data_IF_183999361967
#
_entry.id   IF_183999361967
#
_cell.length_a   1.000
_cell.length_b   1.000
_cell.length_c   1.000
_cell.angle_alpha   90.00
_cell.angle_beta   90.00
_cell.angle_gamma   90.00
#
_symmetry.space_group_name_H-M   'P 1'
#
loop_
_entity.id
_entity.type
_entity.pdbx_description
1 polymer ?
#
# COMPACT_ATOMS: atom_id res chain seq x y z
N UNK A 1 -68.96 -49.03 23.14
CA UNK A 1 -68.85 -47.37 23.45
C UNK A 1 -67.95 -46.91 24.52
N UNK A 2 -67.26 -46.08 24.74
CA UNK A 2 -66.57 -45.33 25.61
C UNK A 2 -67.02 -44.48 25.75
N UNK A 3 -67.21 -43.87 26.36
CA UNK A 3 -67.79 -42.19 26.73
C UNK A 3 -65.99 -41.60 26.95
N UNK A 4 -65.93 -40.56 26.15
CA UNK A 4 -64.81 -39.93 26.60
C UNK A 4 -65.48 -38.44 26.67
N UNK A 5 -64.42 -37.79 27.77
CA UNK A 5 -64.69 -36.32 28.10
C UNK A 5 -64.02 -35.71 27.14
N UNK A 6 -64.18 -35.10 26.83
CA UNK A 6 -63.18 -33.75 26.08
C UNK A 6 -63.55 -32.43 26.25
N UNK A 7 -62.74 -31.63 27.19
CA UNK A 7 -62.68 -30.16 27.39
C UNK A 7 -61.80 -29.39 26.71
N UNK A 8 -62.43 -28.09 25.54
CA UNK A 8 -61.54 -27.33 24.89
C UNK A 8 -61.58 -25.97 25.68
N UNK A 9 -60.70 -25.44 25.97
CA UNK A 9 -60.74 -23.62 26.09
C UNK A 9 -59.96 -22.94 24.89
N UNK A 10 -60.63 -22.21 24.36
CA UNK A 10 -60.75 -21.25 23.38
C UNK A 10 -60.51 -19.93 23.99
N UNK A 11 -60.38 -19.34 25.70
CA UNK A 11 -59.53 -17.92 25.98
C UNK A 11 -59.01 -18.50 26.83
N UNK A 12 -57.59 -18.27 26.88
CA UNK A 12 -56.95 -18.38 27.76
C UNK A 12 -56.52 -16.34 27.81
N UNK A 13 -57.20 -16.11 28.51
CA UNK A 13 -57.19 -14.22 29.10
C UNK A 13 -56.27 -14.40 30.26
N UNK A 14 -55.20 -13.72 30.31
CA UNK A 14 -53.70 -13.92 31.23
C UNK A 14 -54.37 -13.41 32.67
N UNK A 15 -56.15 -13.29 32.76
CA UNK A 15 -56.43 -12.49 34.43
C UNK A 15 -57.74 -13.52 34.83
N UNK A 16 -57.90 -14.61 34.35
CA UNK A 16 -59.35 -14.72 34.43
C UNK A 16 -58.88 -16.03 34.88
N UNK A 17 -60.05 -16.90 35.67
CA UNK A 17 -59.73 -18.15 36.43
C UNK A 17 -60.36 -19.21 35.22
N UNK A 18 -59.32 -20.00 34.91
CA UNK A 18 -60.58 -20.88 33.99
C UNK A 18 -61.71 -22.20 35.15
N UNK A 19 -63.27 -21.78 34.83
CA UNK A 19 -64.03 -22.45 35.39
C UNK A 19 -64.02 -23.70 34.24
N UNK A 20 -63.97 -25.13 35.03
CA UNK A 20 -64.38 -26.20 34.17
C UNK A 20 -65.67 -26.59 35.18
N UNK A 21 -66.61 -26.57 34.57
CA UNK A 21 -68.58 -27.01 34.25
C UNK A 21 -68.55 -28.09 34.14
N UNK A 22 -68.91 -29.32 34.65
CA UNK A 22 -68.98 -30.49 34.58
C UNK A 22 -70.86 -30.91 34.92
N UNK A 23 -71.24 -31.16 33.79
CA UNK A 23 -72.90 -31.37 33.08
C UNK A 23 -72.81 -33.25 32.60
N UNK A 24 -74.45 -33.47 33.09
CA UNK A 24 -74.66 -34.27 32.92
C UNK A 24 -76.44 -34.34 33.03
N UNK A 25 -76.63 -35.22 31.77
CA UNK A 25 -78.13 -34.49 31.07
C UNK A 25 -78.78 -33.22 31.47
N UNK A 26 -77.81 -32.47 30.92
CA UNK A 26 -78.06 -31.22 30.95
C UNK A 26 -78.71 -30.39 32.18
N UNK A 27 -78.24 -31.45 33.60
CA UNK A 27 -77.75 -30.27 34.97
C UNK A 27 -76.87 -30.22 35.25
N UNK A 28 -76.15 -29.41 35.89
CA UNK A 28 -74.92 -29.07 36.51
C UNK A 28 -74.77 -29.31 37.64
N UNK A 29 -73.93 -30.56 37.46
CA UNK A 29 -73.55 -30.90 38.75
C UNK A 29 -72.66 -30.46 40.11
N UNK A 30 -71.67 -29.76 39.88
CA UNK A 30 -71.03 -28.97 40.20
C UNK A 30 -70.79 -27.21 40.40
N UNK A 31 -71.95 -26.57 41.25
CA UNK A 31 -72.54 -25.45 41.49
C UNK A 31 -71.75 -24.25 41.90
N UNK A 32 -70.06 -24.78 41.91
CA UNK A 32 -69.07 -23.74 42.56
C UNK A 32 -68.04 -24.82 42.51
N UNK A 33 -67.04 -23.46 41.76
CA UNK A 33 -65.66 -23.87 41.44
C UNK A 33 -64.44 -24.67 42.45
N UNK A 34 -65.12 -25.95 41.82
CA UNK A 34 -64.11 -27.01 42.92
C UNK A 34 -64.16 -28.64 42.27
N UNK A 35 -63.26 -27.83 41.29
CA UNK A 35 -62.14 -29.04 40.88
C UNK A 35 -60.83 -28.24 41.06
N UNK A 36 -60.50 -28.60 42.30
CA UNK A 36 -58.96 -27.94 43.02
C UNK A 36 -58.39 -29.07 42.24
N UNK A 37 -57.17 -28.49 41.73
CA UNK A 37 -56.55 -29.56 40.78
C UNK A 37 -55.11 -29.19 42.18
N UNK A 38 -55.04 -29.72 43.17
CA UNK A 38 -54.72 -29.75 44.07
C UNK A 38 -52.64 -29.87 43.45
N UNK A 39 -52.19 -29.15 43.18
CA UNK A 39 -50.92 -29.11 43.22
C UNK A 39 -50.05 -29.08 44.49
N UNK A 40 -50.15 -29.75 45.27
CA UNK A 40 -49.15 -28.96 46.98
C UNK A 40 -47.77 -29.63 46.45
N UNK A 41 -47.54 -29.13 44.91
CA UNK A 41 -45.95 -28.72 44.78
C UNK A 41 -45.98 -27.75 44.39
N UNK A 42 -47.07 -25.97 44.55
CA UNK A 42 -46.85 -25.01 44.03
C UNK A 42 -46.16 -24.06 44.98
N UNK A 43 -44.48 -24.35 44.87
CA UNK A 43 -43.73 -23.06 44.59
C UNK A 43 -43.63 -22.98 43.49
N UNK A 44 -44.32 -21.78 42.93
CA UNK A 44 -43.92 -20.89 41.87
C UNK A 44 -42.49 -20.25 41.68
N UNK A 45 -41.63 -21.22 42.02
CA UNK A 45 -40.50 -20.41 41.40
C UNK A 45 -40.81 -20.29 40.00
N UNK A 46 -40.98 -18.36 39.79
CA UNK A 46 -40.87 -18.41 38.01
C UNK A 46 -39.21 -19.01 37.97
N UNK A 47 -39.54 -19.25 37.05
CA UNK A 47 -38.33 -19.62 36.31
C UNK A 47 -36.94 -18.17 36.05
N UNK A 48 -36.77 -17.31 37.33
CA UNK A 48 -35.53 -17.66 37.29
C UNK A 48 -34.13 -18.18 35.93
N UNK A 49 -34.44 -18.22 34.75
CA UNK A 49 -33.70 -18.08 34.49
C UNK A 49 -32.92 -17.11 34.29
N UNK A 50 -32.27 -17.03 35.38
CA UNK A 50 -30.92 -15.70 35.17
C UNK A 50 -30.60 -15.88 34.09
N UNK A 51 -31.24 -14.97 32.89
CA UNK A 51 -29.99 -14.37 31.92
C UNK A 51 -29.46 -13.75 32.69
N UNK A 52 -28.74 -13.77 33.28
CA UNK A 52 -27.58 -13.26 34.17
C UNK A 52 -27.72 -11.82 33.81
N UNK A 53 -28.40 -10.70 33.94
CA UNK A 53 -28.60 -9.27 33.84
C UNK A 53 -27.08 -8.98 34.31
N UNK A 54 -26.13 -8.73 33.41
CA UNK A 54 -24.93 -8.23 33.64
C UNK A 54 -25.06 -7.22 33.98
N UNK A 55 -24.42 -6.57 35.33
CA UNK A 55 -24.72 -5.19 35.58
C UNK A 55 -23.09 -4.74 35.36
N UNK A 56 -22.49 -4.04 33.90
CA UNK A 56 -21.37 -3.69 34.14
C UNK A 56 -21.33 -1.94 33.60
N UNK A 57 -20.10 -1.72 33.74
CA UNK A 57 -20.10 0.05 33.31
C UNK A 57 -20.39 0.26 31.78
N UNK A 58 -20.83 1.04 31.55
CA UNK A 58 -20.88 1.82 29.81
C UNK A 58 -19.65 1.35 29.31
N UNK A 59 -19.88 0.82 28.10
CA UNK A 59 -18.97 0.45 27.09
C UNK A 59 -18.45 -1.00 27.50
N UNK A 60 -18.69 -1.87 28.86
CA UNK A 60 -18.28 -3.29 29.35
C UNK A 60 -18.60 -4.10 27.90
N UNK A 61 -18.14 -4.91 27.33
CA UNK A 61 -17.95 -6.15 27.04
C UNK A 61 -18.18 -7.44 27.37
N UNK A 62 -18.50 -7.75 28.00
CA UNK A 62 -18.72 -8.80 29.04
C UNK A 62 -18.28 -10.26 28.10
N UNK A 63 -17.45 -10.81 29.23
CA UNK A 63 -16.45 -12.24 29.09
C UNK A 63 -16.44 -12.97 30.37
N UNK A 64 -16.21 -14.42 30.06
CA UNK A 64 -15.97 -15.34 30.65
C UNK A 64 -14.36 -15.57 30.92
N UNK A 65 -14.17 -15.37 32.60
CA UNK A 65 -12.58 -15.69 32.85
C UNK A 65 -12.55 -17.29 33.29
N UNK A 66 -13.82 -17.91 33.10
CA UNK A 66 -13.69 -19.62 33.37
C UNK A 66 -14.39 -19.85 34.88
N UNK A 67 -14.70 -18.72 35.59
CA UNK A 67 -15.38 -18.91 36.70
C UNK A 67 -16.93 -18.10 36.80
N UNK A 68 -16.94 -17.21 36.42
CA UNK A 68 -17.52 -15.98 36.24
C UNK A 68 -17.93 -15.26 35.23
N UNK A 69 -18.68 -14.57 34.71
CA UNK A 69 -18.98 -13.37 33.41
C UNK A 69 -18.09 -12.38 33.62
N UNK A 70 -16.84 -11.36 33.58
CA UNK A 70 -16.60 -10.64 34.20
C UNK A 70 -16.24 -9.45 32.92
N UNK A 71 -15.99 -8.60 33.39
CA UNK A 71 -15.48 -7.06 32.43
C UNK A 71 -14.41 -7.02 32.53
N UNK A 72 -13.32 -6.03 31.19
CA UNK A 72 -11.67 -5.53 31.57
C UNK A 72 -11.59 -4.20 30.78
N UNK A 73 -12.59 -3.22 30.76
CA UNK A 73 -12.49 -2.12 30.20
C UNK A 73 -11.34 -1.62 29.69
N UNK A 74 -10.11 -1.72 30.66
CA UNK A 74 -8.78 -1.05 29.85
C UNK A 74 -8.68 -2.06 29.03
N UNK A 75 -8.55 -3.24 28.58
CA UNK A 75 -8.18 -4.18 27.77
C UNK A 75 -9.66 -4.42 26.39
N UNK A 76 -10.59 -4.42 26.88
CA UNK A 76 -11.61 -4.81 25.95
C UNK A 76 -12.63 -3.83 25.92
N UNK A 77 -12.77 -2.77 25.21
CA UNK A 77 -14.12 -1.41 25.13
C UNK A 77 -14.65 -1.54 24.21
N UNK A 78 -15.74 -1.19 24.54
CA UNK A 78 -17.19 -0.39 23.39
C UNK A 78 -17.56 0.76 23.51
N UNK A 79 -17.44 1.45 22.57
CA UNK A 79 -17.49 3.35 22.75
C UNK A 79 -18.90 3.23 21.64
N UNK A 80 -19.85 3.13 22.39
CA UNK A 80 -21.12 3.39 21.95
C UNK A 80 -21.61 4.10 21.14
N UNK A 81 -21.09 5.32 21.80
CA UNK A 81 -21.60 6.79 21.53
C UNK A 81 -21.03 6.91 19.81
N UNK A 82 -19.68 6.74 19.56
CA UNK A 82 -19.18 6.92 18.64
C UNK A 82 -18.76 5.47 17.47
N UNK A 83 -19.22 4.11 18.13
CA UNK A 83 -19.57 2.75 17.90
C UNK A 83 -18.10 2.35 16.87
N UNK A 84 -16.91 2.68 18.28
CA UNK A 84 -15.54 1.87 17.95
C UNK A 84 -15.31 0.82 18.97
N UNK A 85 -14.49 0.14 18.40
CA UNK A 85 -14.05 -0.68 20.15
C UNK A 85 -12.47 -0.65 19.91
N UNK A 86 -12.06 -0.48 21.23
CA UNK A 86 -10.65 -0.39 22.04
C UNK A 86 -10.41 -1.46 22.62
N UNK A 87 -8.61 -1.81 22.08
CA UNK A 87 -8.17 -2.51 22.43
C UNK A 87 -7.10 -2.46 23.25
N UNK A 88 -6.96 -2.61 24.62
CA UNK A 88 -5.82 -1.57 25.86
C UNK A 88 -6.05 -0.52 25.75
N UNK A 89 -6.99 0.21 25.22
CA UNK A 89 -7.70 1.92 25.60
C UNK A 89 -8.94 1.79 25.64
N UNK A 90 -9.25 2.43 27.09
CA UNK A 90 -10.87 3.16 26.67
C UNK A 90 -11.21 4.47 26.06
N UNK A 91 -10.83 4.97 25.61
CA UNK A 91 -10.94 6.14 24.82
C UNK A 91 -10.04 5.63 23.21
N UNK A 92 -11.16 5.22 22.42
CA UNK A 92 -10.64 4.58 20.95
C UNK A 92 -11.00 6.06 20.16
N UNK A 93 -9.72 6.58 19.17
CA UNK A 93 -10.19 7.30 17.84
C UNK A 93 -10.16 6.77 17.31
N UNK A 94 -9.93 5.76 17.12
CA UNK A 94 -10.50 5.04 15.23
C UNK A 94 -11.38 3.79 15.80
N UNK A 95 -12.53 3.07 14.53
CA UNK A 95 -13.67 2.22 14.96
C UNK A 95 -12.66 1.12 15.56
N UNK A 96 -11.63 0.86 14.86
CA UNK A 96 -10.43 -0.11 15.89
C UNK A 96 -9.59 0.39 16.22
N UNK A 97 -9.40 0.37 17.32
CA UNK A 97 -7.68 1.37 18.41
C UNK A 97 -7.39 -0.14 18.79
N UNK A 98 -6.24 -0.49 18.59
CA UNK A 98 -5.02 -1.14 19.16
C UNK A 98 -3.82 -0.65 19.68
N UNK A 99 -4.23 -0.41 21.24
CA UNK A 99 -2.97 0.38 22.21
C UNK A 99 -2.10 -0.33 23.04
N UNK A 100 -0.92 -0.85 22.97
CA UNK A 100 -0.05 -1.09 23.42
C UNK A 100 1.36 -1.08 23.80
N UNK A 101 1.91 -1.19 25.02
CA UNK A 101 3.35 -0.09 25.33
C UNK A 101 4.35 -1.54 25.65
N UNK A 102 4.11 -2.83 25.05
CA UNK A 102 5.11 -3.81 25.25
C UNK A 102 5.37 -4.45 23.88
N UNK A 103 4.37 -5.13 23.47
CA UNK A 103 4.13 -6.11 22.10
C UNK A 103 3.71 -5.19 20.99
N UNK A 104 4.66 -5.73 19.74
CA UNK A 104 3.25 -5.05 18.23
C UNK A 104 2.03 -5.56 18.43
N UNK A 105 1.50 -4.32 18.53
CA UNK A 105 -0.24 -4.25 18.56
C UNK A 105 -0.96 -5.40 17.84
N UNK A 106 -0.53 -5.94 16.69
CA UNK A 106 -1.10 -7.02 15.59
C UNK A 106 -0.58 -7.54 15.23
N UNK A 107 -0.44 -8.65 15.21
CA UNK A 107 0.03 -9.86 14.17
C UNK A 107 -0.64 -10.47 13.22
N UNK A 108 -0.67 -10.56 12.16
CA UNK A 108 -0.84 -11.32 11.28
C UNK A 108 -0.33 -12.35 10.77
N UNK A 109 -0.74 -13.42 11.06
CA UNK A 109 -0.38 -14.95 11.17
C UNK A 109 -1.46 -16.00 9.87
N UNK A 110 -0.51 -16.23 8.81
CA UNK A 110 -1.56 -17.50 8.13
C UNK A 110 -0.78 -18.37 8.18
N UNK A 111 -1.08 -19.58 8.19
CA UNK A 111 -0.23 -21.24 8.01
C UNK A 111 -1.07 -21.88 6.98
N UNK A 112 -0.34 -23.04 6.21
CA UNK A 112 -0.90 -23.78 4.89
C UNK A 112 0.66 -24.88 4.83
N UNK A 113 -0.17 -25.83 4.46
CA UNK A 113 0.83 -26.90 4.20
C UNK A 113 1.21 -26.37 2.39
N UNK A 114 0.63 -25.58 2.01
CA UNK A 114 1.19 -24.93 0.90
C UNK A 114 2.93 -24.93 0.76
N UNK A 115 4.31 -25.34 -0.10
CA UNK A 115 5.48 -25.20 0.26
C UNK A 115 5.96 -24.68 -0.98
N UNK A 116 5.80 -23.79 -2.14
CA UNK A 116 5.78 -23.48 -3.40
C UNK A 116 4.91 -22.37 -3.67
N UNK A 117 4.10 -21.41 -2.93
CA UNK A 117 3.58 -20.23 -3.58
C UNK A 117 3.53 -19.39 -2.88
N UNK A 118 3.29 -18.28 -3.03
CA UNK A 118 3.15 -16.95 -2.11
C UNK A 118 1.52 -17.09 -1.45
N UNK A 119 1.69 -16.82 -0.56
CA UNK A 119 -0.02 -16.72 0.40
C UNK A 119 0.23 -15.23 0.93
N UNK A 120 -1.16 -14.45 0.69
CA UNK A 120 -1.61 -13.36 1.61
C UNK A 120 -1.33 -13.43 2.82
N UNK A 121 -0.87 -12.52 3.60
CA UNK A 121 -0.94 -12.51 5.36
C UNK A 121 -1.24 -11.33 5.62
N UNK A 122 -1.32 -10.33 5.15
CA UNK A 122 -1.96 -9.19 5.23
C UNK A 122 -2.85 -8.61 3.64
N UNK A 123 -3.82 -7.83 3.48
CA UNK A 123 -4.62 -7.61 2.76
C UNK A 123 -4.77 -6.16 2.75
N UNK A 124 -4.42 -5.01 2.39
CA UNK A 124 -5.22 -3.78 1.58
C UNK A 124 -5.98 -3.53 0.97
N UNK A 125 -7.15 -3.34 1.27
CA UNK A 125 -8.31 -3.41 -0.39
C UNK A 125 -8.76 -1.63 0.14
N UNK A 126 -9.30 -0.99 -1.40
CA UNK A 126 -10.09 -0.21 -1.29
C UNK A 126 -11.16 -0.02 -2.21
N UNK A 127 -12.07 0.13 -1.93
CA UNK A 127 -13.59 0.14 -3.09
C UNK A 127 -14.00 2.03 -3.11
N UNK A 128 -13.98 2.38 -4.01
CA UNK A 128 -14.91 3.67 -4.49
C UNK A 128 -16.36 3.85 -4.69
N UNK A 129 -17.01 4.44 -3.59
CA UNK A 129 -18.38 4.19 -4.17
C UNK A 129 -18.53 4.98 -5.25
N UNK A 130 -17.58 6.27 -5.75
CA UNK A 130 -17.78 6.74 -7.23
C UNK A 130 -17.17 5.61 -8.80
N UNK A 131 -16.90 6.34 -9.56
CA UNK A 131 -16.09 5.83 -10.49
C UNK A 131 -14.65 5.96 -10.34
N UNK A 132 -13.77 4.32 -10.22
CA UNK A 132 -12.25 4.66 -10.04
C UNK A 132 -11.50 5.31 -11.60
N UNK A 133 -10.56 5.63 -10.81
CA UNK A 133 -9.65 6.89 -11.88
C UNK A 133 -8.51 6.67 -11.34
N UNK A 134 -7.55 6.94 -12.25
CA UNK A 134 -5.94 7.05 -11.89
C UNK A 134 -5.54 7.40 -10.79
N UNK A 135 -4.60 6.99 -9.93
CA UNK A 135 -4.06 7.19 -8.79
C UNK A 135 -5.15 6.47 -7.32
N UNK A 136 -6.14 5.91 -8.13
CA UNK A 136 -6.49 5.13 -6.61
C UNK A 136 -5.62 4.13 -6.34
N UNK A 137 -5.76 3.61 -4.98
CA UNK A 137 -4.54 3.04 -4.31
C UNK A 137 -5.12 2.95 -2.76
N UNK A 138 -4.49 1.56 -2.12
CA UNK A 138 -4.01 1.62 -0.75
C UNK A 138 -2.71 2.22 -0.50
N UNK A 139 -2.79 2.71 0.80
CA UNK A 139 -1.50 2.81 1.63
C UNK A 139 -1.40 2.47 3.03
N UNK A 140 -0.01 2.11 3.29
CA UNK A 140 0.61 2.04 4.44
C UNK A 140 1.64 3.79 4.74
N UNK A 141 0.98 4.15 5.85
CA UNK A 141 1.64 5.20 6.59
C UNK A 141 2.40 4.77 7.64
N UNK A 142 3.17 5.30 7.67
CA UNK A 142 4.79 5.61 8.98
C UNK A 142 4.56 6.75 9.64
N UNK A 143 3.57 7.06 10.83
CA UNK A 143 3.50 7.95 11.42
C UNK A 143 4.72 7.82 13.07
N UNK A 144 4.71 8.96 13.19
CA UNK A 144 5.84 8.95 14.49
C UNK A 144 5.38 10.66 15.24
N UNK A 145 5.84 10.25 16.28
CA UNK A 145 5.80 11.70 16.85
C UNK A 145 6.71 12.75 16.67
N UNK A 146 6.56 14.06 16.33
CA UNK A 146 7.64 15.18 16.11
C UNK A 146 8.26 15.84 17.64
N UNK A 147 9.25 16.79 17.42
CA UNK A 147 9.50 16.94 18.78
C UNK A 147 8.35 17.87 19.39
N UNK A 148 7.19 18.37 18.97
CA UNK A 148 6.19 19.40 19.43
C UNK A 148 5.02 18.09 20.04
N UNK A 149 5.38 17.11 19.90
CA UNK A 149 4.23 15.96 20.56
C UNK A 149 3.12 15.79 19.20
N UNK A 150 3.54 16.27 17.92
CA UNK A 150 2.16 15.81 17.05
C UNK A 150 2.42 14.90 15.99
N UNK A 151 1.71 13.76 15.60
CA UNK A 151 2.02 12.41 14.76
C UNK A 151 2.22 12.95 13.36
N UNK A 152 3.06 12.92 13.07
CA UNK A 152 3.66 13.80 11.88
C UNK A 152 3.61 12.20 10.78
N UNK A 153 3.47 11.96 9.51
CA UNK A 153 3.77 11.26 8.63
C UNK A 153 5.46 11.13 8.35
N UNK A 154 6.09 10.32 8.75
CA UNK A 154 7.39 10.10 8.04
C UNK A 154 7.73 9.23 6.72
N UNK A 155 7.06 8.91 6.17
CA UNK A 155 7.07 8.01 5.03
C UNK A 155 5.16 7.39 4.51
N UNK A 156 5.52 6.95 3.53
CA UNK A 156 4.63 5.82 2.83
C UNK A 156 4.91 5.11 1.66
N UNK A 157 3.78 3.60 2.28
CA UNK A 157 4.12 2.91 0.90
C UNK A 157 2.72 2.85 0.49
N UNK A 158 2.67 3.19 -0.77
CA UNK A 158 1.81 3.21 -1.60
C UNK A 158 1.43 2.46 -2.63
N UNK A 159 0.31 1.54 -3.04
CA UNK A 159 -0.21 0.66 -4.43
C UNK A 159 -1.15 1.37 -4.82
N UNK A 160 -0.68 2.26 -6.31
CA UNK A 160 -2.01 2.86 -6.73
C UNK A 160 -2.26 2.27 -8.40
N UNK A 161 -3.07 2.38 -8.58
CA UNK A 161 -3.59 2.11 -10.79
C UNK A 161 -3.17 3.25 -11.10
N UNK A 162 -2.55 3.10 -12.01
CA UNK A 162 -1.86 4.03 -13.31
C UNK A 162 -3.02 4.11 -14.24
N UNK A 163 -3.63 3.14 -14.63
CA UNK A 163 -4.78 2.74 -15.37
C UNK A 163 -5.77 1.63 -15.13
N UNK A 164 -7.11 2.29 -14.42
CA UNK A 164 -8.09 1.91 -13.98
C UNK A 164 -9.18 0.86 -15.32
N UNK A 165 -8.35 1.42 -16.51
CA UNK A 165 -9.54 0.65 -17.70
C UNK A 165 -9.51 -1.03 -17.19
N UNK A 166 -10.37 -1.38 -17.72
CA UNK A 166 -10.78 -2.76 -17.79
C UNK A 166 -10.29 -3.44 -18.66
N UNK A 167 -9.67 -4.78 -17.62
CA UNK A 167 -8.32 -5.42 -18.71
C UNK A 167 -7.06 -5.28 -18.94
N UNK A 168 -6.87 -3.86 -19.01
CA UNK A 168 -5.96 -3.18 -19.41
C UNK A 168 -5.29 -2.27 -17.65
N UNK A 169 -5.26 -2.77 -16.93
CA UNK A 169 -4.82 -1.89 -15.95
C UNK A 169 -3.29 -2.11 -15.22
N UNK A 170 -3.07 -1.00 -15.14
CA UNK A 170 -1.71 -0.62 -14.49
C UNK A 170 -1.88 0.10 -13.08
N UNK A 171 -0.37 -0.24 -12.29
CA UNK A 171 0.06 0.08 -11.18
C UNK A 171 1.25 -0.03 -10.98
N UNK A 172 1.42 0.91 -9.65
CA UNK A 172 2.84 1.23 -9.22
C UNK A 172 2.70 0.78 -8.01
N UNK A 173 3.85 0.65 -7.39
CA UNK A 173 3.79 0.80 -6.01
C UNK A 173 4.96 2.15 -5.68
N UNK A 174 4.96 3.12 -5.38
CA UNK A 174 5.50 4.26 -4.45
C UNK A 174 5.83 4.20 -3.17
N UNK A 175 6.93 4.71 -3.26
CA UNK A 175 7.86 4.95 -1.50
C UNK A 175 8.14 6.62 -1.43
N UNK A 176 7.49 7.06 -0.64
CA UNK A 176 7.29 8.62 -0.47
C UNK A 176 7.84 8.49 1.11
N UNK A 177 8.65 9.92 1.52
CA UNK A 177 9.30 10.10 2.26
C UNK A 177 8.62 11.67 2.64
N UNK A 178 8.72 12.06 4.10
CA UNK A 178 9.00 13.43 4.44
C UNK A 178 9.99 14.02 4.23
N UNK A 179 9.87 15.06 3.31
CA UNK A 179 10.95 16.11 3.36
C UNK A 179 10.40 18.11 3.88
N UNK A 180 11.43 18.51 4.26
CA UNK A 180 11.18 19.99 4.15
C UNK A 180 9.85 20.31 3.64
N UNK A 181 9.95 19.99 2.51
CA UNK A 181 8.59 20.55 1.80
C UNK A 181 7.21 19.70 1.64
N UNK A 182 7.02 18.77 2.32
CA UNK A 182 6.17 17.67 2.86
C UNK A 182 6.64 16.50 1.98
N UNK A 183 5.53 15.14 1.79
CA UNK A 183 6.04 14.42 1.18
C UNK A 183 6.34 14.75 -0.36
N UNK A 184 7.54 13.72 -0.55
CA UNK A 184 8.04 13.54 -2.21
C UNK A 184 8.69 11.65 -2.71
N UNK A 185 8.09 11.66 -3.93
CA UNK A 185 8.29 10.39 -4.40
C UNK A 185 9.94 10.48 -4.37
N UNK A 186 10.08 9.12 -3.39
CA UNK A 186 11.85 8.59 -3.53
C UNK A 186 12.07 7.44 -4.53
N UNK A 187 11.12 6.84 -4.90
CA UNK A 187 11.24 5.84 -5.58
C UNK A 187 10.10 4.83 -5.64
N UNK A 188 9.73 4.88 -6.96
CA UNK A 188 8.54 4.04 -7.48
C UNK A 188 9.23 2.63 -8.47
N UNK A 189 8.19 1.93 -7.97
CA UNK A 189 8.52 0.47 -9.24
C UNK A 189 6.89 0.53 -10.43
N UNK A 190 7.34 1.69 -11.44
CA UNK A 190 6.38 1.35 -12.23
C UNK A 190 5.61 0.35 -12.76
N UNK A 191 4.73 -0.55 -13.01
CA UNK A 191 3.84 -1.12 -14.00
C UNK A 191 3.81 -0.75 -15.58
N UNK A 192 3.90 -1.38 -16.10
CA UNK A 192 4.02 -1.23 -18.06
C UNK A 192 3.57 -2.46 -18.44
N UNK A 193 2.74 -1.89 -19.38
CA UNK A 193 1.41 -2.53 -20.48
C UNK A 193 2.66 -3.53 -20.80
N UNK A 194 2.01 -4.75 -21.24
CA UNK A 194 2.10 -5.93 -21.46
C UNK A 194 3.44 -6.47 -20.81
N UNK A 195 3.64 -6.61 -19.28
CA UNK A 195 3.98 -7.28 -18.47
C UNK A 195 5.60 -7.34 -18.09
N UNK A 196 5.68 -6.00 -17.45
CA UNK A 196 7.38 -5.43 -17.26
C UNK A 196 6.70 -4.46 -15.86
N UNK A 197 8.16 -3.89 -15.29
CA UNK A 197 7.96 -3.21 -14.47
C UNK A 197 9.64 -2.50 -14.62
N UNK A 198 9.29 -1.40 -14.39
CA UNK A 198 10.52 -0.10 -14.33
C UNK A 198 10.48 0.62 -12.56
N UNK A 199 12.17 0.28 -12.45
CA UNK A 199 12.38 1.21 -11.11
C UNK A 199 12.94 2.93 -11.38
N UNK A 200 11.74 3.67 -10.78
CA UNK A 200 12.98 4.94 -10.55
C UNK A 200 12.98 5.41 -9.55
N UNK A 201 13.98 6.12 -9.41
CA UNK A 201 14.46 6.97 -7.93
C UNK A 201 14.57 8.39 -8.33
N UNK A 202 14.21 9.20 -7.95
CA UNK A 202 13.86 10.73 -8.42
C UNK A 202 13.41 11.10 -9.32
N UNK A 203 12.44 10.24 -10.29
CA UNK A 203 12.06 10.01 -11.41
C UNK A 203 10.73 8.92 -11.04
N UNK A 204 9.44 9.87 -11.52
CA UNK A 204 8.01 9.21 -11.43
C UNK A 204 7.51 8.57 -12.91
N UNK A 205 8.16 8.73 -14.14
CA UNK A 205 8.23 7.94 -15.54
C UNK A 205 9.28 7.46 -15.29
N UNK A 206 9.84 6.68 -15.29
CA UNK A 206 10.97 5.51 -15.66
C UNK A 206 10.81 5.70 -16.96
N UNK A 207 11.44 5.70 -17.76
CA UNK A 207 11.61 4.94 -19.36
C UNK A 207 12.60 3.81 -19.68
N UNK A 208 13.28 3.01 -18.72
CA UNK A 208 14.55 1.93 -18.92
C UNK A 208 14.18 0.96 -17.56
N UNK A 209 14.47 0.30 -17.25
CA UNK A 209 14.51 -1.06 -16.16
C UNK A 209 15.10 -0.39 -14.64
N UNK A 210 15.85 0.29 -14.75
CA UNK A 210 15.99 1.82 -13.59
C UNK A 210 16.81 2.73 -14.57
N UNK A 211 16.13 3.67 -13.58
CA UNK A 211 16.37 5.50 -13.67
C UNK A 211 16.26 5.95 -13.13
N UNK A 212 17.90 6.36 -12.42
CA UNK A 212 17.99 7.31 -11.67
C UNK A 212 18.41 8.95 -11.89
N UNK A 213 17.04 9.68 -11.76
CA UNK A 213 17.29 10.92 -11.67
C UNK A 213 18.05 12.02 -10.72
N UNK A 214 19.64 11.86 -10.24
CA UNK A 214 20.47 11.68 -9.59
C UNK A 214 21.88 12.00 -9.39
N UNK A 215 22.81 11.58 -8.81
CA UNK A 215 24.26 11.66 -8.79
C UNK A 215 23.92 10.36 -8.15
N UNK A 216 24.55 9.07 -8.98
CA UNK A 216 24.75 7.73 -8.27
C UNK A 216 26.33 7.62 -7.54
N UNK A 217 26.41 6.83 -6.57
CA UNK A 217 27.88 6.48 -5.97
C UNK A 217 27.54 5.14 -6.10
N UNK A 218 28.87 4.98 -6.73
CA UNK A 218 28.48 3.13 -7.27
C UNK A 218 29.81 2.69 -6.03
N UNK A 219 29.30 2.80 -4.66
CA UNK A 219 30.27 2.77 -3.51
C UNK A 219 30.24 3.59 -2.51
N UNK A 220 31.08 3.26 -1.38
CA UNK A 220 31.33 4.22 -0.04
C UNK A 220 32.43 5.50 -0.20
N UNK A 221 33.47 4.69 -1.32
CA UNK A 221 34.34 5.83 -1.88
C UNK A 221 34.20 5.59 -3.32
N UNK A 222 33.20 5.43 -3.65
CA UNK A 222 33.57 6.08 -5.52
C UNK A 222 32.76 7.66 -5.31
N UNK A 223 33.12 7.87 -6.24
CA UNK A 223 32.75 9.65 -6.60
C UNK A 223 31.14 9.46 -7.25
N UNK A 224 30.04 10.63 -6.79
CA UNK A 224 28.95 10.52 -7.12
C UNK A 224 28.73 11.39 -8.42
N UNK A 225 28.43 9.98 -9.43
CA UNK A 225 28.54 10.34 -10.78
C UNK A 225 27.07 10.53 -11.69
N UNK A 226 27.44 11.29 -12.64
CA UNK A 226 26.42 11.53 -13.92
C UNK A 226 26.95 11.19 -15.12
N UNK A 227 26.19 11.00 -15.92
CA UNK A 227 26.69 10.81 -17.37
C UNK A 227 25.91 12.08 -18.29
N UNK A 228 26.73 12.51 -19.41
CA UNK A 228 25.64 13.08 -20.44
C UNK A 228 26.65 13.01 -21.68
N UNK A 229 25.23 12.31 -22.39
CA UNK A 229 25.64 11.89 -23.64
C UNK A 229 25.45 13.47 -24.46
N UNK A 230 26.57 13.57 -25.54
CA UNK A 230 26.31 14.98 -26.52
C UNK A 230 26.38 14.73 -28.07
N UNK A 231 26.06 15.20 -28.67
CA UNK A 231 25.82 14.76 -30.45
C UNK A 231 26.22 15.82 -31.23
N UNK A 232 26.97 15.67 -32.23
CA UNK A 232 27.43 16.96 -33.10
C UNK A 232 27.38 16.29 -34.68
N UNK A 233 27.97 16.76 -35.57
CA UNK A 233 28.62 16.50 -36.83
C UNK A 233 30.05 17.44 -37.02
N UNK A 234 31.04 16.25 -37.59
CA UNK A 234 32.07 16.88 -37.66
C UNK A 234 31.99 17.77 -39.20
N UNK A 235 32.90 18.65 -39.53
CA UNK A 235 33.10 19.51 -40.41
C UNK A 235 33.38 19.18 -41.67
N UNK A 236 32.83 19.71 -42.60
CA UNK A 236 33.00 19.06 -43.89
C UNK A 236 34.54 18.94 -45.00
N UNK A 237 35.56 19.27 -44.73
CA UNK A 237 37.08 19.72 -44.90
C UNK A 237 37.67 19.19 -43.56
N UNK A 238 38.88 18.03 -43.77
CA UNK A 238 39.92 17.90 -43.58
C UNK A 238 40.83 18.81 -42.51
N UNK A 239 40.66 18.79 -41.19
CA UNK A 239 41.51 19.89 -40.46
C UNK A 239 40.12 21.02 -39.84
N UNK A 240 39.27 20.69 -40.45
CA UNK A 240 37.57 21.10 -39.16
C UNK A 240 37.78 21.11 -38.31
N UNK A 241 37.30 21.99 -37.56
CA UNK A 241 37.17 22.02 -35.84
C UNK A 241 35.73 22.26 -35.77
N UNK A 242 35.39 20.83 -35.05
CA UNK A 242 33.86 21.05 -34.17
C UNK A 242 33.74 21.25 -32.78
N UNK A 243 33.23 22.07 -32.21
CA UNK A 243 33.10 22.66 -30.42
C UNK A 243 31.28 21.89 -29.96
N UNK A 244 31.05 21.02 -29.34
CA UNK A 244 29.95 20.85 -29.01
C UNK A 244 30.05 21.04 -27.33
N UNK A 245 29.20 22.03 -27.14
CA UNK A 245 29.00 22.66 -25.52
C UNK A 245 28.31 21.63 -24.55
N UNK A 246 29.42 21.39 -23.40
CA UNK A 246 28.69 20.55 -22.31
C UNK A 246 27.76 20.95 -21.34
N UNK A 247 28.22 22.20 -20.98
CA UNK A 247 27.48 22.72 -20.21
C UNK A 247 27.96 22.34 -18.51
N UNK A 248 29.33 21.92 -18.57
CA UNK A 248 29.22 21.15 -17.30
C UNK A 248 30.68 21.93 -16.56
N UNK A 249 30.95 22.33 -15.47
CA UNK A 249 32.70 22.64 -14.74
C UNK A 249 33.17 21.35 -15.47
N UNK A 250 34.21 22.03 -16.05
CA UNK A 250 34.93 20.83 -16.54
C UNK A 250 36.00 20.12 -15.39
N UNK A 251 35.87 20.68 -14.30
CA UNK A 251 37.38 20.18 -13.18
C UNK A 251 36.43 19.05 -12.81
N UNK A 252 34.99 19.01 -12.83
CA UNK A 252 34.55 17.59 -12.83
C UNK A 252 34.35 16.62 -13.30
N UNK A 253 34.10 17.19 -14.76
CA UNK A 253 34.43 15.82 -15.48
C UNK A 253 35.45 14.84 -15.46
N UNK A 254 35.72 13.43 -15.53
CA UNK A 254 36.15 12.74 -14.84
C UNK A 254 36.43 11.64 -15.80
N UNK A 255 35.26 11.78 -16.85
CA UNK A 255 35.97 10.50 -18.03
C UNK A 255 35.17 11.36 -19.66
N UNK A 256 35.54 11.49 -20.33
CA UNK A 256 35.62 11.42 -21.67
C UNK A 256 35.70 10.49 -22.85
N UNK A 257 34.77 9.72 -23.76
CA UNK A 257 34.66 9.17 -24.61
C UNK A 257 34.19 9.86 -25.83
N UNK A 258 34.49 10.40 -27.29
CA UNK A 258 34.58 10.51 -28.06
C UNK A 258 34.31 9.34 -29.51
N UNK A 259 33.59 9.02 -29.90
CA UNK A 259 33.25 8.39 -31.43
C UNK A 259 32.45 9.04 -32.65
N UNK A 260 33.57 9.05 -33.93
CA UNK A 260 32.95 9.75 -35.11
C UNK A 260 32.25 8.49 -35.60
N UNK A 261 31.35 8.40 -36.82
CA UNK A 261 31.02 7.64 -37.37
C UNK A 261 30.55 7.76 -38.71
N UNK A 262 31.04 7.18 -39.80
CA UNK A 262 30.29 7.46 -41.51
C UNK A 262 31.20 6.32 -42.67
N UNK A 263 30.20 6.65 -43.31
CA UNK A 263 30.46 5.63 -44.19
C UNK A 263 30.07 3.98 -44.48
N UNK A 264 30.52 3.52 -43.26
CA UNK A 264 30.36 1.90 -43.13
C UNK A 264 29.22 2.03 -41.35
N UNK A 265 28.81 2.66 -41.07
CA UNK A 265 28.63 2.71 -39.29
C UNK A 265 29.74 2.26 -38.04
N UNK A 266 31.17 2.38 -38.69
CA UNK A 266 32.15 2.09 -37.90
C UNK A 266 32.32 3.18 -37.02
N UNK A 267 32.36 2.36 -35.82
CA UNK A 267 32.91 3.47 -34.29
C UNK A 267 34.21 3.93 -34.95
N UNK A 268 34.51 5.33 -35.13
CA UNK A 268 36.38 5.31 -34.68
C UNK A 268 36.42 6.41 -33.78
N UNK A 269 37.58 5.83 -33.41
CA UNK A 269 37.62 6.07 -31.60
C UNK A 269 39.38 7.50 -32.35
N UNK A 270 39.11 8.56 -30.91
CA UNK A 270 40.28 9.32 -31.68
C UNK A 270 41.77 8.71 -31.47
N UNK A 271 42.48 9.58 -32.16
CA UNK A 271 44.33 9.52 -32.19
C UNK A 271 44.14 7.49 -32.91
N UNK A 272 43.46 7.63 -34.19
CA UNK A 272 43.28 6.15 -34.76
C UNK A 272 43.58 6.11 -36.38
N UNK A 273 44.69 5.05 -36.27
CA UNK A 273 46.07 5.94 -37.18
C UNK A 273 45.60 4.12 -38.17
N UNK A 274 45.02 3.37 -37.44
CA UNK A 274 45.03 1.69 -38.52
C UNK A 274 44.73 1.98 -39.37
N UNK A 275 43.99 2.76 -39.64
CA UNK A 275 42.94 3.04 -40.92
C UNK A 275 43.14 4.41 -41.36
N UNK A 276 44.04 4.59 -42.75
CA UNK A 276 43.63 6.02 -43.24
C UNK A 276 42.49 6.56 -43.65
N UNK A 277 42.39 7.71 -44.05
CA UNK A 277 41.10 9.02 -43.95
C UNK A 277 39.70 8.97 -42.55
N UNK A 278 40.45 8.05 -41.29
CA UNK A 278 39.75 8.37 -40.10
C UNK A 278 40.43 9.02 -38.71
N UNK A 279 41.59 9.71 -39.12
CA UNK A 279 42.43 9.86 -37.71
C UNK A 279 41.60 11.76 -37.30
N UNK A 280 41.58 11.23 -36.37
CA UNK A 280 41.47 12.92 -35.45
C UNK A 280 41.30 13.01 -33.85
N UNK A 281 41.47 14.34 -33.82
CA UNK A 281 42.13 14.39 -31.77
C UNK A 281 40.44 14.99 -31.22
N UNK A 282 40.49 15.25 -30.11
CA UNK A 282 39.42 15.88 -29.26
C UNK A 282 40.38 16.87 -27.65
N UNK A 283 39.69 17.92 -27.41
CA UNK A 283 39.92 17.99 -26.36
C UNK A 283 38.74 18.82 -25.15
N UNK A 284 38.76 18.07 -24.08
CA UNK A 284 37.76 18.91 -23.20
C UNK A 284 38.58 20.13 -22.79
N UNK A 285 37.72 21.49 -23.13
CA UNK A 285 38.03 22.61 -22.84
C UNK A 285 37.13 22.93 -21.68
N UNK A 286 36.65 24.41 -20.95
CA UNK A 286 36.36 25.25 -19.89
C UNK A 286 34.72 24.82 -20.50
N UNK A 287 34.18 25.01 -21.62
CA UNK A 287 32.70 24.74 -22.01
C UNK A 287 32.74 23.90 -23.45
N UNK A 288 33.23 23.31 -23.74
CA UNK A 288 32.84 22.39 -24.94
C UNK A 288 33.62 21.31 -25.50
N UNK A 289 33.04 20.30 -25.86
CA UNK A 289 34.74 18.95 -25.89
C UNK A 289 34.51 19.58 -27.56
N UNK A 290 35.69 19.85 -27.91
CA UNK A 290 35.99 20.11 -29.22
C UNK A 290 37.11 18.88 -29.95
N UNK A 291 36.37 18.67 -31.03
CA UNK A 291 36.84 17.97 -32.12
C UNK A 291 37.53 18.35 -32.93
N UNK A 292 38.86 17.93 -33.46
CA UNK A 292 39.64 18.40 -34.44
C UNK A 292 39.93 17.51 -35.60
N UNK A 293 39.35 17.42 -36.43
CA UNK A 293 39.77 16.53 -37.82
C UNK A 293 41.56 17.03 -37.79
N UNK A 294 41.72 15.88 -38.42
CA UNK A 294 43.11 15.85 -39.04
C UNK A 294 43.32 16.36 -40.78
N UNK A 295 44.29 17.38 -41.08
CA UNK A 295 44.93 17.99 -42.15
C UNK A 295 44.53 17.29 -43.68
N UNK A 296 44.86 16.01 -43.11
CA UNK A 296 45.12 14.75 -44.32
C UNK A 296 45.08 12.85 -44.19
N UNK A 297 44.09 13.01 -42.80
CA UNK A 297 43.94 11.89 -42.78
C UNK A 297 42.38 12.10 -42.40
N UNK A 298 41.26 12.35 -42.57
CA UNK A 298 40.26 12.39 -41.65
C UNK A 298 38.97 12.58 -43.29
N UNK A 299 39.63 12.15 -44.43
CA UNK A 299 38.12 11.85 -45.08
C UNK A 299 37.67 11.38 -45.83
N UNK A 300 37.49 10.12 -44.75
CA UNK A 300 36.36 9.21 -44.36
C UNK A 300 35.45 9.54 -43.40
N UNK A 301 35.34 10.61 -42.55
CA UNK A 301 35.02 11.08 -41.23
C UNK A 301 34.54 12.11 -41.42
N UNK A 302 34.93 13.05 -42.43
CA UNK A 302 33.99 14.18 -42.52
C UNK A 302 32.25 14.00 -42.39
N UNK A 303 31.88 15.13 -41.93
CA UNK A 303 30.42 15.27 -42.07
C UNK A 303 29.98 14.07 -41.60
N UNK A 304 30.77 13.39 -40.78
CA UNK A 304 30.63 12.39 -40.01
C UNK A 304 29.96 12.80 -38.71
N UNK A 305 29.44 11.47 -37.92
CA UNK A 305 28.39 11.75 -36.81
C UNK A 305 29.21 11.93 -35.40
N UNK A 306 29.61 12.68 -34.51
CA UNK A 306 29.88 12.73 -33.35
C UNK A 306 28.78 12.19 -32.29
N UNK A 307 29.22 11.27 -31.48
CA UNK A 307 28.90 10.97 -30.25
C UNK A 307 29.94 11.17 -29.27
N UNK A 308 29.87 11.56 -28.03
CA UNK A 308 30.68 11.66 -27.11
C UNK A 308 29.92 11.35 -25.91
N UNK A 309 30.53 10.86 -24.68
CA UNK A 309 29.98 10.34 -23.32
C UNK A 309 30.50 11.05 -22.61
N UNK A 310 30.30 12.25 -21.52
CA UNK A 310 30.88 12.22 -20.29
C UNK A 310 30.25 11.50 -19.40
N UNK A 311 31.39 11.14 -17.94
CA UNK A 311 31.39 11.20 -17.05
C UNK A 311 31.48 12.40 -16.17
N UNK A 312 30.54 12.73 -14.97
CA UNK A 312 31.30 13.56 -13.83
C UNK A 312 30.95 13.58 -12.63
N UNK A 313 31.46 13.98 -11.88
CA UNK A 313 31.31 13.88 -10.58
C UNK A 313 30.61 15.31 -10.29
N UNK A 314 29.92 15.14 -8.83
CA UNK A 314 28.98 16.39 -8.01
C UNK A 314 30.63 17.48 -7.83
#
# INVERSE_FOLDING_TARGET
LHDQLAATTDTAGITGTMIVDIHLNGTTIMTTNKLDIETTEKGTETAVIPVGTFTGTAGSIPFSNGTSIVEDNANLFWDDVNNRLGLGTTDPSFPLHVYASGFSPVVSERSSSSTGSSLRGLELHRYTTGTAASGIGTEIAFRVEDDGGTLETAGAISGILTDVSAAGEEGDIVFEVTSNSGLVEGMRIKGISGGSANVGIGVSDPDAKLVVNGYTKLGSDAPAIKMKKLTGTTGGTEGDITNITHGLTVSKIIGCQVLVTQNTNNLVPPAFTAVVEHEYDFFVLASVVRIVLTATNSGSIINGAITVLLTYEN
#
